data_IF_782091518574
#
_entry.id   IF_782091518574
#
_cell.length_a   1.000
_cell.length_b   1.000
_cell.length_c   1.000
_cell.angle_alpha   90.00
_cell.angle_beta   90.00
_cell.angle_gamma   90.00
#
_symmetry.space_group_name_H-M   'P 1'
#
loop_
_entity.id
_entity.type
_entity.pdbx_description
1 polymer ?
#
# COMPACT_ATOMS: atom_id res chain seq x y z
N UNK A 1 6.95 44.13 50.78
CA UNK A 1 5.98 44.40 50.49
C UNK A 1 4.65 43.35 50.23
N UNK A 2 3.12 43.32 50.59
CA UNK A 2 2.67 41.98 50.92
C UNK A 2 1.77 41.35 49.72
N UNK A 3 1.40 40.21 49.68
CA UNK A 3 0.10 40.14 50.06
C UNK A 3 -0.07 38.23 49.50
N UNK A 4 -0.22 37.75 50.73
CA UNK A 4 -1.44 37.04 51.29
C UNK A 4 -2.63 36.68 49.97
N UNK A 5 -3.21 35.78 49.97
CA UNK A 5 -4.13 35.11 50.65
C UNK A 5 -4.44 33.51 50.64
N UNK A 6 -4.46 32.97 51.84
CA UNK A 6 -4.94 31.29 52.03
C UNK A 6 -6.81 31.51 51.32
N UNK A 7 -7.00 30.32 51.47
CA UNK A 7 -8.37 29.79 51.80
C UNK A 7 -8.51 28.34 52.04
N UNK A 8 -8.47 27.64 52.65
CA UNK A 8 -9.38 26.18 53.31
C UNK A 8 -10.67 26.16 53.89
N UNK A 9 -11.25 25.36 53.55
CA UNK A 9 -12.42 24.74 53.75
C UNK A 9 -13.33 24.64 52.88
N UNK A 10 -13.79 23.41 52.99
CA UNK A 10 -14.61 21.95 53.99
C UNK A 10 -15.65 21.40 52.89
N UNK A 11 -15.60 20.33 53.80
CA UNK A 11 -16.50 18.96 53.80
C UNK A 11 -17.50 19.46 53.86
N UNK A 12 -18.50 18.02 52.52
CA UNK A 12 -20.29 17.82 52.73
C UNK A 12 -20.20 16.39 52.56
N UNK A 13 -20.24 15.49 54.06
CA UNK A 13 -20.65 14.84 54.18
C UNK A 13 -22.28 14.72 54.19
N UNK A 14 -23.09 13.93 53.32
CA UNK A 14 -24.02 13.37 53.64
C UNK A 14 -24.53 11.75 53.79
N UNK A 15 -25.13 11.13 54.22
CA UNK A 15 -25.40 10.04 54.72
C UNK A 15 -26.74 9.64 54.39
N UNK A 16 -27.59 8.60 54.09
CA UNK A 16 -28.78 7.67 54.38
C UNK A 16 -29.69 7.66 53.59
N UNK A 17 -30.25 5.87 53.84
CA UNK A 17 -30.83 5.58 53.01
C UNK A 17 -30.99 4.35 51.81
N UNK A 18 -31.31 3.41 51.74
CA UNK A 18 -31.46 1.95 52.28
C UNK A 18 -32.66 1.90 52.09
N UNK A 19 -33.01 0.80 50.93
CA UNK A 19 -34.03 -0.06 50.72
C UNK A 19 -33.51 -1.79 50.27
N UNK A 20 -33.91 -2.67 51.53
CA UNK A 20 -33.80 -4.14 51.55
C UNK A 20 -35.06 -4.34 50.89
N UNK A 21 -35.19 -5.43 49.74
CA UNK A 21 -36.41 -5.57 49.43
C UNK A 21 -35.73 -6.32 47.90
N UNK A 22 -36.21 -7.35 47.28
CA UNK A 22 -36.83 -8.52 47.46
C UNK A 22 -36.72 -9.52 46.54
N UNK A 23 -36.75 -11.12 47.36
CA UNK A 23 -35.71 -12.52 46.46
C UNK A 23 -37.49 -12.63 45.17
N UNK A 24 -36.68 -12.60 44.22
CA UNK A 24 -38.14 -12.90 43.11
C UNK A 24 -37.42 -13.95 42.79
N UNK A 25 -37.76 -15.04 42.84
CA UNK A 25 -36.87 -16.01 41.93
C UNK A 25 -37.88 -16.40 40.57
N UNK A 26 -37.87 -15.97 39.42
CA UNK A 26 -38.31 -16.17 38.39
C UNK A 26 -37.21 -16.66 37.47
N UNK A 27 -37.61 -17.86 37.24
CA UNK A 27 -37.02 -18.98 35.95
C UNK A 27 -37.36 -17.82 34.60
N UNK A 28 -36.90 -17.06 34.23
CA UNK A 28 -36.72 -16.65 32.99
C UNK A 28 -35.56 -16.44 32.04
N UNK A 29 -35.91 -17.89 31.39
CA UNK A 29 -35.21 -17.83 30.09
C UNK A 29 -34.99 -16.71 29.28
N UNK A 30 -34.01 -15.78 29.72
CA UNK A 30 -33.90 -14.12 28.67
C UNK A 30 -33.36 -15.02 27.93
N UNK A 31 -33.80 -14.84 26.98
CA UNK A 31 -33.24 -14.79 25.58
C UNK A 31 -32.39 -13.46 25.26
N UNK A 32 -31.44 -13.77 25.28
CA UNK A 32 -30.36 -12.66 25.77
C UNK A 32 -30.07 -12.50 24.33
N UNK A 33 -30.80 -11.57 23.66
CA UNK A 33 -30.60 -10.80 22.60
C UNK A 33 -29.07 -10.10 22.48
N UNK A 34 -27.99 -10.51 21.92
CA UNK A 34 -26.83 -9.98 22.07
C UNK A 34 -26.85 -8.58 22.12
N UNK A 35 -26.53 -7.70 23.20
CA UNK A 35 -26.58 -6.33 23.42
C UNK A 35 -25.75 -5.95 22.02
N UNK A 36 -26.03 -5.09 21.55
CA UNK A 36 -25.88 -4.32 20.25
C UNK A 36 -24.30 -3.81 20.20
N UNK A 37 -23.57 -4.09 20.17
CA UNK A 37 -22.22 -3.57 20.00
C UNK A 37 -22.00 -1.91 19.95
N UNK A 38 -21.79 -1.11 21.02
CA UNK A 38 -21.80 0.11 20.18
C UNK A 38 -21.01 0.53 19.22
N UNK A 39 -21.57 0.93 18.75
CA UNK A 39 -20.69 1.94 17.15
C UNK A 39 -19.78 2.55 17.61
N UNK A 40 -18.62 1.67 17.06
CA UNK A 40 -17.65 2.56 17.54
C UNK A 40 -17.15 3.98 16.49
N UNK A 41 -16.57 4.88 17.60
CA UNK A 41 -16.50 5.96 16.38
C UNK A 41 -14.92 6.22 15.38
N UNK A 42 -15.01 6.57 14.49
CA UNK A 42 -14.25 7.02 13.90
C UNK A 42 -12.45 7.25 14.65
N UNK A 43 -11.65 6.80 14.44
CA UNK A 43 -10.49 6.87 15.94
C UNK A 43 -10.78 6.06 16.88
N UNK A 44 -11.68 5.79 17.24
CA UNK A 44 -11.99 4.51 18.45
C UNK A 44 -11.18 3.43 18.12
N UNK A 45 -10.96 2.67 19.25
CA UNK A 45 -10.41 1.71 19.30
C UNK A 45 -10.35 0.73 20.40
N UNK A 46 -10.85 -0.35 19.98
CA UNK A 46 -11.23 -1.55 20.91
C UNK A 46 -10.34 -2.77 20.71
N UNK A 47 -10.00 -3.23 22.29
CA UNK A 47 -9.07 -4.37 22.17
C UNK A 47 -10.02 -5.78 21.22
N UNK A 48 -9.41 -6.34 20.59
CA UNK A 48 -9.60 -7.69 20.24
C UNK A 48 -10.10 -8.57 21.30
N UNK A 49 -11.13 -9.60 21.22
CA UNK A 49 -11.85 -10.54 22.18
C UNK A 49 -11.33 -12.12 22.36
N UNK A 50 -10.80 -12.52 21.04
CA UNK A 50 -10.47 -13.78 20.55
C UNK A 50 -9.13 -13.91 21.28
N UNK A 51 -8.54 -15.06 21.51
CA UNK A 51 -7.96 -15.93 22.26
C UNK A 51 -6.43 -15.32 21.81
N UNK A 52 -5.39 -15.42 22.19
CA UNK A 52 -3.88 -14.78 22.25
C UNK A 52 -3.46 -16.05 20.84
N UNK A 53 -3.11 -15.41 19.94
CA UNK A 53 -2.51 -16.06 19.04
C UNK A 53 -0.71 -16.32 19.12
N UNK A 54 -0.29 -17.21 18.94
CA UNK A 54 1.79 -17.18 18.78
C UNK A 54 1.97 -18.07 17.54
N UNK A 55 2.72 -17.42 17.15
CA UNK A 55 3.56 -17.88 15.78
C UNK A 55 5.14 -17.88 16.00
N UNK A 56 5.70 -18.50 15.14
CA UNK A 56 7.00 -18.52 14.88
C UNK A 56 7.67 -18.61 13.73
N UNK A 57 8.31 -17.36 13.55
CA UNK A 57 9.14 -17.28 11.90
C UNK A 57 10.44 -17.57 11.96
N UNK A 58 10.96 -18.57 11.16
CA UNK A 58 12.60 -18.06 10.64
C UNK A 58 12.86 -18.06 9.52
N UNK A 59 13.65 -16.77 9.74
CA UNK A 59 14.00 -15.70 8.88
C UNK A 59 15.51 -16.48 7.69
N UNK A 60 14.94 -17.48 6.35
CA UNK A 60 16.45 -17.50 5.84
C UNK A 60 16.44 -16.63 4.44
N UNK A 61 15.94 -15.93 4.27
CA UNK A 61 16.41 -14.93 3.33
C UNK A 61 17.93 -14.05 3.40
N UNK A 62 18.62 -14.58 2.08
CA UNK A 62 19.77 -14.45 1.46
C UNK A 62 20.26 -12.86 1.86
N UNK A 63 19.19 -12.38 1.63
CA UNK A 63 19.30 -10.76 1.32
C UNK A 63 19.70 -10.42 2.79
N UNK A 64 19.56 -10.76 3.69
CA UNK A 64 19.93 -10.64 5.90
C UNK A 64 21.21 -11.28 6.01
N UNK A 65 22.17 -10.81 6.61
CA UNK A 65 23.57 -11.36 7.38
C UNK A 65 23.52 -10.33 8.35
N UNK A 66 23.51 -11.59 9.32
CA UNK A 66 24.03 -11.09 10.81
C UNK A 66 25.45 -10.99 11.26
N UNK A 67 25.39 -9.40 11.89
CA UNK A 67 27.17 -9.51 11.63
C UNK A 67 27.51 -9.22 13.39
N UNK A 68 28.07 -10.06 13.54
CA UNK A 68 28.53 -10.65 15.09
C UNK A 68 29.27 -9.94 15.77
N UNK A 69 30.21 -8.93 15.05
CA UNK A 69 30.97 -7.73 15.78
C UNK A 69 30.00 -6.92 16.45
N UNK A 70 28.96 -6.53 16.16
CA UNK A 70 28.63 -5.36 16.81
C UNK A 70 27.03 -5.51 16.78
N UNK A 71 26.60 -6.87 16.74
CA UNK A 71 25.50 -7.55 17.14
C UNK A 71 24.30 -6.99 16.48
N UNK A 72 24.68 -6.24 14.92
CA UNK A 72 23.66 -6.02 14.23
C UNK A 72 23.02 -7.19 13.01
N UNK A 73 21.81 -7.17 12.57
CA UNK A 73 21.01 -7.20 11.43
C UNK A 73 21.86 -6.18 10.16
N UNK A 74 22.59 -6.93 9.07
CA UNK A 74 22.87 -6.17 7.48
C UNK A 74 21.45 -6.46 6.73
N UNK A 75 20.87 -5.48 6.23
CA UNK A 75 19.90 -5.13 5.26
C UNK A 75 19.62 -4.60 4.63
N UNK A 76 18.86 -4.77 3.11
CA UNK A 76 19.12 -3.54 2.24
C UNK A 76 18.01 -2.54 2.89
N UNK A 77 18.71 -1.50 2.72
CA UNK A 77 18.14 -0.52 3.54
C UNK A 77 17.53 0.41 1.78
N UNK A 78 18.34 0.64 0.99
CA UNK A 78 17.40 1.20 -0.16
C UNK A 78 17.86 0.22 -1.43
N UNK A 79 16.47 0.16 -2.03
CA UNK A 79 16.33 -0.59 -3.09
C UNK A 79 16.16 0.23 -3.93
N UNK A 80 16.75 1.30 -4.41
CA UNK A 80 16.50 2.60 -5.20
C UNK A 80 17.51 1.98 -6.78
N UNK A 81 17.05 1.30 -7.50
CA UNK A 81 18.09 1.29 -8.93
C UNK A 81 19.24 0.19 -8.18
N UNK A 82 19.86 -0.14 -9.89
CA UNK A 82 21.11 -0.80 -10.12
C UNK A 82 22.66 -0.46 -9.10
N UNK A 83 22.58 0.18 -8.18
CA UNK A 83 23.58 0.08 -7.09
C UNK A 83 24.01 -1.07 -6.28
N UNK A 84 24.82 -1.16 -6.00
CA UNK A 84 25.41 -2.49 -5.02
C UNK A 84 24.04 -1.43 -3.66
N UNK A 85 23.35 -2.54 -3.29
CA UNK A 85 22.15 -2.36 -2.21
C UNK A 85 22.59 -1.61 -0.91
N UNK A 86 22.62 -0.43 -0.86
CA UNK A 86 22.81 0.34 0.07
C UNK A 86 22.33 -0.50 1.46
N UNK A 87 23.33 -0.94 2.43
CA UNK A 87 23.18 -1.97 3.18
C UNK A 87 22.87 -0.94 4.77
N UNK A 88 21.97 -1.27 5.15
CA UNK A 88 21.82 -0.95 6.74
C UNK A 88 22.05 -1.68 7.57
N UNK A 89 22.44 -1.29 8.78
CA UNK A 89 22.55 -2.24 10.16
C UNK A 89 21.98 -1.24 11.32
N UNK A 90 20.96 -2.53 11.64
CA UNK A 90 20.13 -2.59 12.90
C UNK A 90 20.22 -3.74 13.72
N UNK A 91 20.48 -2.79 15.11
CA UNK A 91 20.57 -3.74 16.09
C UNK A 91 19.88 -4.89 16.22
N UNK A 92 20.81 -6.21 16.26
CA UNK A 92 19.94 -7.45 16.37
C UNK A 92 18.13 -7.28 17.03
N UNK A 93 18.53 -7.00 18.22
CA UNK A 93 17.07 -6.81 19.16
C UNK A 93 16.15 -5.61 18.32
N UNK A 94 16.55 -4.59 17.62
CA UNK A 94 15.47 -3.78 16.86
C UNK A 94 15.24 -4.22 16.12
N UNK A 95 15.91 -5.34 15.40
CA UNK A 95 15.24 -5.60 13.88
C UNK A 95 14.39 -7.07 14.21
N UNK A 96 14.75 -8.05 15.20
CA UNK A 96 13.59 -8.69 16.18
C UNK A 96 12.26 -7.83 16.00
N UNK A 97 12.07 -6.91 16.64
CA UNK A 97 10.97 -6.32 17.26
C UNK A 97 10.56 -6.18 15.29
N UNK A 98 11.01 -5.19 14.99
CA UNK A 98 10.46 -4.99 13.45
C UNK A 98 9.87 -6.60 13.01
N UNK A 99 10.70 -7.82 13.01
CA UNK A 99 10.56 -8.62 12.25
C UNK A 99 9.46 -9.43 12.51
N UNK A 100 8.85 -9.60 14.53
CA UNK A 100 8.05 -9.52 14.80
C UNK A 100 6.74 -9.05 14.93
N UNK A 101 6.89 -7.44 14.25
CA UNK A 101 6.11 -6.77 14.17
C UNK A 101 5.45 -7.09 12.77
N UNK A 102 6.46 -7.45 11.77
CA UNK A 102 5.74 -7.57 10.29
C UNK A 102 4.88 -8.88 10.15
N UNK A 103 5.69 -9.91 11.06
CA UNK A 103 5.30 -11.39 10.75
C UNK A 103 3.65 -11.28 11.56
N UNK A 104 3.60 -10.88 12.35
CA UNK A 104 1.98 -10.87 12.92
C UNK A 104 0.94 -10.39 12.46
N UNK A 105 1.22 -9.88 11.36
CA UNK A 105 0.08 -9.20 10.24
C UNK A 105 -0.47 -9.85 9.84
N UNK A 106 0.36 -11.08 9.31
CA UNK A 106 0.36 -11.85 8.10
C UNK A 106 -0.71 -13.11 9.12
N UNK A 107 -0.34 -13.72 10.31
CA UNK A 107 -0.89 -14.52 10.89
C UNK A 107 -2.27 -14.12 11.82
N UNK A 108 -2.27 -12.53 11.48
CA UNK A 108 -3.78 -12.29 12.37
C UNK A 108 -4.78 -12.66 11.28
N UNK A 109 -4.08 -12.37 9.96
CA UNK A 109 -4.79 -11.55 8.88
C UNK A 109 -5.67 -13.07 8.16
N UNK A 110 -4.74 -13.97 8.23
CA UNK A 110 -4.98 -15.68 8.39
C UNK A 110 -5.99 -16.12 9.27
N UNK A 111 -6.35 -15.82 10.33
CA UNK A 111 -6.72 -16.60 11.68
C UNK A 111 -8.34 -15.02 10.93
N UNK A 112 -8.14 -13.86 11.21
CA UNK A 112 -9.83 -13.56 10.24
C UNK A 112 -10.38 -14.13 9.36
N UNK A 113 -9.31 -13.69 8.31
CA UNK A 113 -9.96 -15.03 7.17
C UNK A 113 -10.74 -16.23 7.12
N UNK A 114 -9.90 -17.17 8.40
CA UNK A 114 -10.52 -18.25 8.53
C UNK A 114 -11.91 -17.93 9.11
N UNK A 115 -12.01 -17.18 10.27
CA UNK A 115 -12.93 -16.89 11.37
C UNK A 115 -14.44 -16.25 10.76
N UNK A 116 -14.14 -15.28 9.74
CA UNK A 116 -14.97 -14.32 9.11
C UNK A 116 -15.57 -14.77 8.15
N UNK A 117 -16.68 -14.56 7.48
CA UNK A 117 -17.43 -15.31 6.28
C UNK A 117 -16.84 -14.28 5.70
N UNK A 118 -16.64 -12.89 5.62
CA UNK A 118 -15.74 -12.34 4.48
C UNK A 118 -14.34 -11.43 5.41
N UNK A 119 -13.28 -11.04 4.17
CA UNK A 119 -12.22 -10.14 4.75
C UNK A 119 -12.74 -8.85 4.23
N UNK A 120 -13.82 -8.84 3.04
CA UNK A 120 -13.88 -7.70 2.26
C UNK A 120 -13.80 -6.08 3.01
N UNK A 121 -12.82 -5.22 2.27
CA UNK A 121 -12.62 -3.93 3.14
C UNK A 121 -12.58 -4.10 4.97
N UNK A 122 -11.10 -4.93 5.47
CA UNK A 122 -10.56 -5.41 6.53
C UNK A 122 -9.45 -5.57 6.28
N UNK A 123 -8.56 -5.11 6.90
CA UNK A 123 -7.09 -4.71 6.80
C UNK A 123 -6.39 -5.51 7.80
N UNK A 124 -4.83 -5.79 8.02
CA UNK A 124 -4.78 -5.82 9.06
C UNK A 124 -3.52 -4.81 8.52
N UNK A 125 -2.86 -4.37 9.67
CA UNK A 125 -1.66 -3.18 9.97
C UNK A 125 -0.95 -3.48 11.25
N UNK A 126 0.21 -2.83 11.06
CA UNK A 126 0.53 -1.88 12.95
C UNK A 126 1.31 -0.70 12.47
N UNK A 127 1.51 -0.16 14.04
CA UNK A 127 2.00 1.05 13.91
C UNK A 127 2.06 1.44 15.70
N UNK A 128 2.60 2.70 15.82
CA UNK A 128 3.03 2.66 17.13
C UNK A 128 1.96 3.68 17.07
N UNK A 129 1.33 3.43 18.90
CA UNK A 129 0.46 4.16 19.38
C UNK A 129 0.86 5.71 19.81
N UNK A 130 0.19 6.70 19.24
CA UNK A 130 0.24 8.12 19.59
C UNK A 130 0.78 8.26 21.34
N UNK A 131 1.94 8.74 21.39
CA UNK A 131 2.60 8.74 23.25
C UNK A 131 3.09 7.07 23.33
N UNK A 132 3.52 6.41 22.14
CA UNK A 132 3.95 5.19 22.90
C UNK A 132 5.12 4.66 21.67
N UNK A 133 6.35 3.81 22.28
CA UNK A 133 7.75 3.50 21.44
C UNK A 133 7.18 2.15 20.80
N UNK A 134 6.20 1.47 21.57
CA UNK A 134 5.94 0.35 21.63
C UNK A 134 5.29 0.13 19.90
N UNK A 135 4.61 -0.80 19.40
CA UNK A 135 3.98 -1.07 18.33
C UNK A 135 2.71 -2.08 19.05
N UNK A 136 1.37 -1.71 18.04
CA UNK A 136 0.61 -2.18 18.35
C UNK A 136 -0.14 -2.93 16.89
N UNK A 137 -0.73 -3.92 16.92
CA UNK A 137 -1.50 -4.46 15.49
C UNK A 137 -2.83 -3.97 15.41
N UNK A 138 -3.74 -3.53 14.28
CA UNK A 138 -4.70 -3.10 14.13
C UNK A 138 -5.40 -4.26 13.39
N UNK A 139 -6.42 -4.42 13.19
CA UNK A 139 -7.21 -4.69 12.34
C UNK A 139 -8.63 -3.82 11.78
N UNK A 140 -8.61 -3.08 10.97
CA UNK A 140 -9.22 -2.10 10.76
C UNK A 140 -10.44 -2.56 9.60
N UNK A 141 -11.69 -1.78 9.80
CA UNK A 141 -13.07 -1.57 9.64
C UNK A 141 -12.83 -0.43 8.37
N UNK A 142 -12.53 -0.36 7.34
CA UNK A 142 -12.28 0.18 6.23
C UNK A 142 -13.48 0.51 5.20
N UNK A 143 -14.13 1.63 5.60
CA UNK A 143 -15.20 2.38 4.27
C UNK A 143 -14.51 3.26 3.62
N UNK A 144 -14.76 2.92 2.55
CA UNK A 144 -14.18 4.25 1.33
C UNK A 144 -15.01 5.12 0.75
N UNK A 145 -14.78 6.31 0.76
CA UNK A 145 -16.05 7.87 0.32
C UNK A 145 -15.12 8.02 -1.55
N UNK A 146 -16.28 8.48 -1.87
CA UNK A 146 -15.93 9.39 -2.69
C UNK A 146 -15.30 10.59 -2.76
N UNK A 147 -14.39 11.24 -4.04
CA UNK A 147 -14.74 12.63 -4.10
C UNK A 147 -15.78 13.79 -3.06
N UNK A 148 -16.78 13.47 -3.40
CA UNK A 148 -18.58 13.69 -2.89
C UNK A 148 -18.27 13.25 -1.23
N UNK A 149 -17.79 12.38 -0.70
CA UNK A 149 -17.89 12.10 1.05
C UNK A 149 -18.39 11.07 0.83
N UNK A 150 -19.31 10.42 -0.27
CA UNK A 150 -20.28 9.43 -0.89
C UNK A 150 -19.59 8.10 -0.43
N UNK A 151 -20.28 6.56 0.22
CA UNK A 151 -19.79 5.69 0.29
C UNK A 151 -20.02 4.96 -0.73
N UNK A 152 -18.88 4.63 -0.95
CA UNK A 152 -18.87 3.49 -2.35
C UNK A 152 -18.47 2.07 -2.06
N UNK A 153 -17.77 1.83 -0.82
CA UNK A 153 -17.31 0.67 -0.27
C UNK A 153 -17.87 0.68 1.13
N UNK A 154 -17.75 -0.42 2.05
CA UNK A 154 -18.05 -0.81 3.17
C UNK A 154 -17.74 -2.14 3.53
N UNK A 155 -17.44 -2.46 4.56
CA UNK A 155 -17.22 -4.17 5.50
C UNK A 155 -18.73 -4.59 5.15
N UNK A 156 -18.67 -6.40 4.58
CA UNK A 156 -19.84 -6.90 4.50
C UNK A 156 -19.90 -7.01 6.50
N UNK A 157 -18.79 -7.60 6.68
CA UNK A 157 -18.55 -7.49 8.08
C UNK A 157 -19.43 -6.80 9.59
N UNK A 158 -19.65 -7.15 10.51
CA UNK A 158 -20.20 -5.90 11.11
C UNK A 158 -18.78 -5.93 12.42
N UNK A 159 -18.69 -4.65 12.44
CA UNK A 159 -17.39 -4.60 13.58
C UNK A 159 -17.39 -5.18 14.75
N UNK A 160 -18.51 -5.56 15.36
CA UNK A 160 -18.51 -6.21 16.76
C UNK A 160 -17.83 -8.21 16.23
N UNK A 161 -18.42 -8.45 14.88
CA UNK A 161 -17.70 -9.76 14.61
C UNK A 161 -16.31 -9.74 14.40
N UNK A 162 -15.78 -8.89 13.96
CA UNK A 162 -14.24 -8.35 13.72
C UNK A 162 -13.77 -8.47 15.27
N UNK A 163 -14.31 -7.53 16.20
CA UNK A 163 -14.15 -7.53 17.10
C UNK A 163 -13.53 -8.63 18.35
N UNK A 164 -14.72 -9.79 17.85
CA UNK A 164 -14.63 -11.18 18.46
C UNK A 164 -13.67 -11.67 18.25
N UNK A 165 -13.46 -11.71 16.39
CA UNK A 165 -12.49 -12.85 15.95
C UNK A 165 -10.97 -12.20 16.20
N UNK A 166 -10.99 -11.19 16.23
CA UNK A 166 -9.68 -10.23 16.42
C UNK A 166 -8.45 -10.58 17.71
N UNK A 167 -8.07 -11.80 17.59
CA UNK A 167 -7.07 -11.95 19.17
C UNK A 167 -7.00 -10.73 19.94
N UNK A 168 -6.88 -10.80 21.38
CA UNK A 168 -6.77 -9.57 21.99
C UNK A 168 -5.11 -9.27 22.17
N UNK A 169 -4.38 -10.31 21.87
CA UNK A 169 -2.91 -10.34 21.87
C UNK A 169 -1.82 -11.16 20.72
N UNK A 170 -1.20 -10.68 20.62
CA UNK A 170 -0.32 -12.02 19.83
C UNK A 170 1.24 -11.92 19.96
N UNK A 171 1.46 -12.88 20.30
CA UNK A 171 2.49 -13.36 20.78
C UNK A 171 4.24 -14.10 19.36
N UNK A 172 5.05 -13.50 19.03
CA UNK A 172 5.47 -13.66 17.92
C UNK A 172 7.45 -14.15 18.37
N UNK A 173 7.34 -14.94 17.51
CA UNK A 173 8.69 -15.78 18.29
C UNK A 173 9.64 -15.63 16.59
N UNK A 174 11.07 -14.83 16.63
CA UNK A 174 11.54 -14.99 15.36
C UNK A 174 13.08 -15.09 15.50
N UNK A 175 13.37 -16.28 14.31
CA UNK A 175 14.41 -17.19 14.45
C UNK A 175 15.26 -16.43 13.73
N UNK A 176 16.02 -15.97 13.54
CA UNK A 176 17.71 -15.78 12.80
C UNK A 176 19.49 -15.91 12.96
N UNK A 177 20.05 -16.55 12.01
CA UNK A 177 21.31 -17.01 12.35
C UNK A 177 21.71 -17.62 13.56
N UNK A 178 20.89 -18.48 13.68
CA UNK A 178 20.43 -19.40 15.40
C UNK A 178 20.71 -18.64 16.33
N UNK A 179 20.03 -17.24 16.54
CA UNK A 179 19.07 -16.25 17.65
C UNK A 179 17.88 -16.17 17.36
N UNK A 180 17.35 -16.26 18.24
CA UNK A 180 16.19 -16.02 18.32
C UNK A 180 15.49 -14.56 19.30
N UNK A 181 14.28 -14.43 19.12
CA UNK A 181 13.96 -13.64 19.83
C UNK A 181 12.63 -12.85 20.12
N UNK A 182 11.81 -13.15 21.03
CA UNK A 182 10.40 -13.19 21.24
C UNK A 182 9.82 -11.39 21.51
N UNK A 183 8.47 -10.89 21.32
CA UNK A 183 7.89 -9.81 21.00
C UNK A 183 6.22 -10.52 21.15
N UNK A 184 5.56 -9.21 21.75
CA UNK A 184 4.14 -9.97 22.18
C UNK A 184 3.78 -8.26 21.86
N UNK A 185 2.40 -8.05 21.19
CA UNK A 185 1.94 -7.09 20.79
C UNK A 185 0.43 -7.46 21.43
N UNK A 186 -0.04 -6.16 21.51
CA UNK A 186 -1.65 -5.74 21.88
C UNK A 186 -2.77 -5.68 20.60
N UNK A 187 -3.42 -6.13 20.29
CA UNK A 187 -4.45 -6.01 18.74
C UNK A 187 -5.55 -5.85 19.12
N UNK A 188 -5.51 -4.66 18.53
CA UNK A 188 -7.13 -3.63 18.15
C UNK A 188 -7.34 -3.54 17.23
N UNK A 189 -8.92 -3.27 17.10
CA UNK A 189 -9.95 -3.09 16.01
C UNK A 189 -10.22 -1.68 16.16
N UNK A 190 -10.28 -0.91 14.88
CA UNK A 190 -10.61 0.48 14.80
C UNK A 190 -11.35 0.48 13.58
N UNK A 191 -12.14 1.71 13.39
CA UNK A 191 -12.67 2.27 12.12
C UNK A 191 -11.17 2.83 11.46
N UNK A 192 -11.35 2.79 9.91
CA UNK A 192 -10.70 3.69 9.15
C UNK A 192 -11.60 4.32 8.40
N UNK A 193 -12.02 5.37 7.80
CA UNK A 193 -13.20 5.97 6.76
C UNK A 193 -11.72 6.94 5.76
N UNK A 194 -11.82 6.01 4.21
CA UNK A 194 -10.58 6.06 3.79
C UNK A 194 -11.77 6.84 2.90
N UNK A 195 -11.31 8.30 1.97
CA UNK A 195 -11.72 9.08 1.16
C UNK A 195 -11.04 8.47 0.20
N UNK A 196 -11.34 8.21 -1.30
CA UNK A 196 -11.16 7.98 -2.60
C UNK A 196 -10.88 8.92 -3.08
N UNK A 197 -9.87 9.73 -2.53
CA UNK A 197 -9.61 11.19 -3.04
C UNK A 197 -7.82 9.98 -3.65
N UNK A 198 -7.92 9.66 -4.99
CA UNK A 198 -7.20 8.53 -5.54
C UNK A 198 -6.15 8.73 -4.40
N UNK A 199 -5.81 7.13 -3.63
CA UNK A 199 -4.60 6.59 -3.72
C UNK A 199 -3.82 6.73 -5.59
N UNK A 200 -3.99 7.68 -6.00
CA UNK A 200 -2.77 7.86 -6.77
C UNK A 200 -1.81 6.88 -6.00
N UNK A 201 -1.51 6.13 -6.61
CA UNK A 201 0.23 5.51 -5.97
C UNK A 201 0.82 6.94 -6.39
N UNK A 202 1.17 8.13 -5.97
CA UNK A 202 1.85 8.67 -6.38
C UNK A 202 3.04 8.38 -5.12
N UNK A 203 3.82 7.63 -5.90
CA UNK A 203 5.12 7.16 -5.13
C UNK A 203 5.73 8.37 -4.53
N UNK A 204 5.67 9.36 -4.95
CA UNK A 204 5.80 10.71 -3.69
C UNK A 204 4.99 9.96 -2.51
N UNK A 205 4.47 9.83 -2.05
CA UNK A 205 3.79 9.35 -0.84
C UNK A 205 4.38 8.27 -0.38
N UNK A 206 4.39 7.34 -1.14
CA UNK A 206 4.87 5.50 -1.11
C UNK A 206 6.24 6.29 -0.25
N UNK A 207 7.55 7.18 -0.59
CA UNK A 207 8.90 7.37 -0.70
C UNK A 207 9.40 7.63 0.82
N UNK A 208 7.70 8.24 1.48
CA UNK A 208 7.89 8.72 3.38
C UNK A 208 7.04 7.80 3.70
N UNK A 209 5.84 6.86 3.64
CA UNK A 209 5.43 5.91 4.39
C UNK A 209 5.97 5.05 4.09
N UNK A 210 6.80 4.60 3.61
CA UNK A 210 7.90 3.27 3.04
C UNK A 210 8.42 2.94 4.52
N UNK A 211 9.04 4.03 5.29
CA UNK A 211 9.74 4.25 6.46
C UNK A 211 8.80 4.46 8.18
N UNK A 212 7.70 4.91 7.87
CA UNK A 212 7.13 5.45 9.09
C UNK A 212 5.74 5.04 9.36
N UNK A 213 5.21 4.03 8.61
CA UNK A 213 3.86 2.98 8.43
C UNK A 213 4.32 2.19 7.70
N UNK A 214 4.59 0.83 8.37
CA UNK A 214 4.31 -0.41 7.98
C UNK A 214 2.82 -0.42 7.73
N UNK A 215 2.07 -0.06 6.97
CA UNK A 215 0.73 -0.70 6.61
C UNK A 215 1.17 -1.62 5.76
N UNK A 216 1.83 -2.64 5.85
CA UNK A 216 1.44 -3.50 4.98
C UNK A 216 0.26 -4.69 4.92
N UNK A 217 -0.85 -3.82 4.11
CA UNK A 217 -2.23 -3.72 3.64
C UNK A 217 -1.70 -5.47 2.88
N UNK A 218 -1.57 -7.05 3.81
CA UNK A 218 -1.88 -7.71 3.02
C UNK A 218 -3.56 -8.34 2.31
N UNK A 219 -3.45 -7.71 1.46
CA UNK A 219 -4.70 -8.12 0.48
C UNK A 219 -4.02 -9.38 -0.34
N UNK A 220 -4.71 -10.16 0.38
CA UNK A 220 -3.94 -11.92 -0.14
C UNK A 220 -5.42 -12.50 -0.04
N UNK A 221 -5.83 -12.14 -1.38
CA UNK A 221 -7.02 -13.43 -1.46
C UNK A 221 -6.22 -14.20 -2.85
N UNK A 222 -6.20 -15.48 -2.10
CA UNK A 222 -5.95 -16.72 -2.91
C UNK A 222 -6.23 -17.94 -2.76
N UNK A 223 -7.21 -18.59 -3.70
CA UNK A 223 -8.23 -18.93 -3.57
C UNK A 223 -7.52 -20.72 -3.09
N UNK A 224 -8.61 -21.27 -2.37
CA UNK A 224 -8.30 -22.66 -1.64
C UNK A 224 -7.87 -23.45 -2.27
N UNK A 225 -6.60 -24.47 -1.80
CA UNK A 225 -6.06 -25.50 -2.44
C UNK A 225 -6.74 -26.43 -3.29
N UNK A 226 -7.93 -27.05 -3.33
CA UNK A 226 -9.13 -27.76 -3.50
C UNK A 226 -9.36 -28.86 -4.89
N UNK A 227 -8.75 -27.91 -5.60
CA UNK A 227 -9.64 -27.99 -7.27
C UNK A 227 -8.61 -27.86 -7.97
N UNK A 228 -7.16 -28.70 -8.14
CA UNK A 228 -6.15 -28.65 -9.04
C UNK A 228 -5.55 -30.00 -9.35
N UNK A 229 -6.35 -31.03 -9.36
CA UNK A 229 -6.36 -32.31 -10.01
C UNK A 229 -7.32 -33.07 -10.92
N UNK A 230 -7.14 -32.37 -12.21
CA UNK A 230 -8.16 -33.26 -13.59
C UNK A 230 -7.75 -32.58 -14.55
N UNK A 231 -6.48 -33.16 -15.65
CA UNK A 231 -6.80 -32.87 -16.45
C UNK A 231 -5.64 -33.03 -17.40
N UNK A 232 -4.61 -34.21 -17.96
CA UNK A 232 -4.05 -34.09 -18.91
C UNK A 232 -4.43 -35.06 -19.54
N UNK A 233 -4.38 -34.80 -20.84
CA UNK A 233 -5.10 -36.11 -22.35
C UNK A 233 -4.59 -35.50 -23.45
N UNK A 234 -3.26 -35.57 -23.66
CA UNK A 234 -2.88 -35.84 -25.05
C UNK A 234 -3.42 -35.40 -26.44
N UNK A 235 -2.46 -35.92 -27.88
CA UNK A 235 -2.36 -35.65 -29.41
C UNK A 235 -2.24 -34.98 -29.63
N UNK A 236 -0.81 -34.62 -30.11
CA UNK A 236 -0.23 -34.70 -31.88
C UNK A 236 -0.66 -34.52 -32.91
N UNK A 237 -0.46 -33.86 -33.68
CA UNK A 237 0.17 -33.64 -35.31
C UNK A 237 0.63 -32.49 -35.89
N UNK A 238 2.18 -33.25 -36.21
CA UNK A 238 2.79 -32.97 -36.89
C UNK A 238 2.57 -32.31 -38.54
N UNK A 239 2.37 -31.29 -39.39
CA UNK A 239 3.12 -31.33 -40.90
C UNK A 239 3.59 -30.44 -41.22
N UNK A 240 5.01 -30.73 -41.81
CA UNK A 240 6.05 -30.10 -42.37
C UNK A 240 5.45 -30.10 -43.61
N UNK A 241 5.15 -28.33 -43.62
CA UNK A 241 5.17 -28.11 -45.58
C UNK A 241 6.10 -27.04 -45.49
N UNK A 242 7.34 -27.13 -46.37
CA UNK A 242 8.08 -26.22 -46.63
C UNK A 242 7.59 -24.94 -47.93
N UNK A 243 7.56 -24.13 -47.67
CA UNK A 243 6.95 -22.96 -48.19
C UNK A 243 8.08 -21.26 -48.12
N UNK A 244 8.61 -21.22 -49.17
CA UNK A 244 9.36 -20.33 -49.45
C UNK A 244 8.20 -18.70 -49.64
N UNK A 245 8.21 -17.61 -48.38
CA UNK A 245 7.48 -16.70 -48.27
C UNK A 245 8.36 -15.39 -48.84
N UNK A 246 8.03 -14.87 -50.03
CA UNK A 246 8.37 -13.31 -50.27
C UNK A 246 8.11 -12.42 -48.89
N UNK A 247 8.99 -12.17 -47.88
CA UNK A 247 9.10 -11.45 -47.33
C UNK A 247 7.74 -9.46 -47.25
N UNK A 248 6.83 -9.94 -47.46
CA UNK A 248 5.78 -8.98 -47.05
C UNK A 248 5.49 -8.38 -45.51
N UNK A 249 6.90 -7.02 -45.58
CA UNK A 249 6.65 -7.24 -43.59
C UNK A 249 5.25 -7.45 -43.30
N UNK A 250 4.62 -8.60 -42.75
CA UNK A 250 3.29 -8.34 -42.24
C UNK A 250 3.00 -7.40 -40.50
N UNK A 251 2.73 -6.60 -40.79
CA UNK A 251 2.37 -6.09 -39.00
C UNK A 251 2.01 -7.10 -37.95
N UNK A 252 3.05 -7.22 -37.50
CA UNK A 252 2.47 -8.29 -36.68
C UNK A 252 1.36 -8.40 -35.81
N UNK A 253 0.65 -9.41 -36.13
CA UNK A 253 -1.00 -9.28 -35.59
C UNK A 253 -1.34 -9.86 -34.23
N UNK A 254 0.27 -10.06 -33.74
CA UNK A 254 -0.11 -10.67 -32.02
C UNK A 254 1.30 -10.22 -31.05
N UNK A 255 1.21 -9.28 -30.07
CA UNK A 255 2.00 -9.39 -29.29
C UNK A 255 1.58 -10.16 -28.13
N UNK A 256 3.03 -10.70 -27.91
CA UNK A 256 2.65 -11.48 -26.03
C UNK A 256 2.45 -10.35 -25.22
N UNK A 257 1.62 -10.92 -24.27
CA UNK A 257 1.08 -9.89 -23.07
C UNK A 257 2.83 -9.60 -22.30
N UNK A 258 2.46 -9.01 -21.76
CA UNK A 258 3.71 -8.02 -20.98
C UNK A 258 4.85 -7.45 -22.08
N UNK A 259 4.82 -7.58 -23.34
CA UNK A 259 5.95 -6.83 -23.87
C UNK A 259 5.47 -5.38 -24.12
N UNK A 260 6.51 -3.93 -24.07
CA UNK A 260 6.31 -3.02 -23.97
C UNK A 260 6.32 -2.60 -25.91
N UNK A 261 5.98 -1.76 -26.17
CA UNK A 261 5.72 -1.12 -27.66
C UNK A 261 6.50 -0.24 -27.96
N UNK A 262 6.88 0.57 -28.46
CA UNK A 262 7.50 1.97 -28.27
C UNK A 262 6.16 2.53 -28.78
N UNK A 263 5.70 3.64 -28.57
CA UNK A 263 4.71 4.55 -29.23
C UNK A 263 5.03 5.42 -30.34
N UNK A 264 4.31 5.92 -31.12
CA UNK A 264 4.29 5.45 -32.48
C UNK A 264 3.93 7.36 -32.41
N UNK A 265 3.31 7.92 -32.18
CA UNK A 265 2.41 9.32 -32.01
C UNK A 265 3.22 10.42 -32.05
N UNK A 266 2.87 11.71 -32.66
CA UNK A 266 3.63 12.44 -32.13
C UNK A 266 4.31 13.00 -30.65
N UNK A 267 5.78 14.11 -31.07
CA UNK A 267 6.37 13.95 -29.78
C UNK A 267 5.51 14.80 -29.22
N UNK A 268 5.58 15.01 -27.72
CA UNK A 268 5.21 16.22 -26.90
C UNK A 268 6.30 16.89 -26.47
N UNK A 269 6.31 18.60 -25.97
CA UNK A 269 6.92 18.87 -25.20
C UNK A 269 6.11 19.89 -23.96
N UNK A 270 6.45 20.02 -22.84
CA UNK A 270 5.60 20.17 -21.77
C UNK A 270 6.85 21.28 -20.34
N UNK A 271 6.29 21.79 -19.90
CA UNK A 271 6.97 22.62 -19.30
C UNK A 271 6.29 23.21 -18.11
N UNK A 272 6.85 23.12 -16.88
CA UNK A 272 6.38 23.74 -15.45
C UNK A 272 7.31 24.36 -14.27
N UNK A 273 6.74 25.32 -13.70
CA UNK A 273 7.27 26.08 -13.23
C UNK A 273 6.52 25.85 -11.86
N UNK A 274 7.40 24.93 -10.80
CA UNK A 274 6.76 24.60 -9.50
C UNK A 274 6.88 25.60 -8.37
N UNK A 275 5.67 26.59 -7.90
CA UNK A 275 5.69 27.32 -6.97
C UNK A 275 4.93 26.76 -5.66
N UNK A 276 5.96 25.78 -5.33
CA UNK A 276 5.58 24.93 -3.55
C UNK A 276 6.38 25.30 -3.15
N UNK A 277 5.30 26.15 -1.88
CA UNK A 277 5.95 26.81 -0.70
C UNK A 277 6.35 25.88 0.48
N UNK A 278 6.21 24.71 0.81
CA UNK A 278 6.82 23.24 1.48
C UNK A 278 8.14 22.94 0.66
N UNK A 279 8.50 23.27 -0.23
CA UNK A 279 10.02 23.35 -1.08
C UNK A 279 11.04 24.36 -0.29
N UNK A 280 12.15 24.42 -0.34
CA UNK A 280 13.14 25.29 -0.50
C UNK A 280 14.59 24.61 -1.11
N UNK A 281 14.67 25.26 -2.16
CA UNK A 281 16.35 25.21 -2.99
C UNK A 281 17.12 26.22 -1.86
N UNK A 282 18.17 25.12 -1.69
CA UNK A 282 19.20 25.20 -0.94
C UNK A 282 20.64 25.72 -1.77
N UNK A 283 20.92 27.05 -2.29
CA UNK A 283 21.96 27.29 -3.01
C UNK A 283 23.11 26.79 -2.45
N UNK A 284 23.88 27.07 -1.61
CA UNK A 284 24.96 26.76 -0.98
C UNK A 284 25.55 25.22 -1.08
N UNK A 285 24.81 24.07 -1.44
CA UNK A 285 24.91 22.65 -1.45
C UNK A 285 24.37 22.42 -2.65
N UNK A 286 23.35 23.00 -3.59
CA UNK A 286 22.43 22.22 -5.04
C UNK A 286 21.64 21.42 -4.22
N UNK A 287 20.97 21.26 -3.38
CA UNK A 287 20.09 20.50 -2.90
C UNK A 287 18.80 21.51 -2.96
N UNK A 288 17.55 20.38 -2.66
CA UNK A 288 16.17 20.74 -2.47
C UNK A 288 15.61 20.56 -0.56
N UNK A 289 14.82 21.22 -0.08
CA UNK A 289 14.80 20.66 0.65
C UNK A 289 13.30 19.99 1.04
N UNK A 290 12.57 19.15 1.32
CA UNK A 290 10.78 18.58 0.87
C UNK A 290 10.47 17.98 2.29
N UNK A 291 9.08 18.01 2.08
CA UNK A 291 9.00 17.81 3.28
C UNK A 291 8.82 16.27 3.12
N UNK A 292 9.30 15.49 4.38
CA UNK A 292 9.83 14.11 4.43
C UNK A 292 8.88 13.33 4.63
N UNK A 293 8.15 14.38 5.79
CA UNK A 293 7.18 13.44 6.48
C UNK A 293 6.50 14.75 7.10
N UNK A 294 4.40 14.37 7.12
CA UNK A 294 4.00 15.24 7.77
C UNK A 294 2.69 14.17 8.80
N UNK A 295 2.48 15.00 9.46
CA UNK A 295 1.87 14.54 10.55
C UNK A 295 0.37 15.54 10.58
N UNK A 296 -0.85 15.05 9.47
CA UNK A 296 -1.69 16.10 9.49
C UNK A 296 -1.34 17.09 8.27
N UNK A 297 -1.37 18.43 8.79
CA UNK A 297 -0.81 19.52 8.43
C UNK A 297 0.50 19.83 8.59
N UNK A 298 1.14 19.67 9.27
CA UNK A 298 2.38 19.84 10.09
C UNK A 298 3.40 18.83 9.16
N UNK A 299 4.40 19.60 9.02
CA UNK A 299 6.10 19.27 8.39
C UNK A 299 6.57 18.04 9.92
N UNK A 300 7.02 17.32 10.11
CA UNK A 300 7.34 16.88 11.48
C UNK A 300 8.97 16.59 10.86
N UNK A 301 9.25 16.64 10.03
CA UNK A 301 10.30 15.76 8.92
C UNK A 301 10.66 16.19 7.66
N UNK A 302 12.14 16.93 7.34
CA UNK A 302 12.51 17.34 5.95
C UNK A 302 13.86 16.63 5.64
N UNK A 303 13.80 15.93 4.28
CA UNK A 303 14.30 15.51 3.06
C UNK A 303 15.38 16.69 2.59
N UNK A 304 16.56 16.06 1.98
CA UNK A 304 17.42 17.15 1.25
C UNK A 304 17.87 15.99 0.26
N UNK A 305 17.25 16.31 -0.73
CA UNK A 305 18.65 15.44 -2.07
C UNK A 305 18.65 16.80 -3.10
N UNK A 306 19.95 16.21 -4.14
CA UNK A 306 20.48 16.89 -5.19
C UNK A 306 18.99 17.68 -6.01
N UNK A 307 19.71 18.85 -6.68
CA UNK A 307 18.57 19.51 -7.99
C UNK A 307 18.07 18.87 -8.53
N UNK A 308 19.35 18.45 -9.25
CA UNK A 308 19.34 17.58 -10.52
C UNK A 308 18.80 16.52 -10.30
N UNK A 309 18.57 15.20 -9.15
CA UNK A 309 17.71 14.21 -8.95
C UNK A 309 16.45 14.59 -8.36
N UNK A 310 16.01 15.55 -7.60
CA UNK A 310 14.75 15.93 -7.44
C UNK A 310 14.00 16.34 -8.83
N UNK A 311 14.56 17.25 -10.08
CA UNK A 311 13.95 17.94 -11.34
C UNK A 311 13.90 16.50 -11.93
N UNK A 312 14.56 15.36 -11.94
CA UNK A 312 14.72 14.22 -13.04
C UNK A 312 13.79 13.64 -12.39
N UNK A 313 12.83 13.64 -10.76
CA UNK A 313 11.70 12.95 -10.63
C UNK A 313 10.82 13.56 -10.74
N UNK A 314 10.72 14.88 -10.78
CA UNK A 314 9.56 15.65 -11.01
C UNK A 314 9.29 16.53 -12.35
N UNK A 315 10.39 15.89 -13.45
CA UNK A 315 10.16 15.68 -14.70
C UNK A 315 9.35 14.57 -15.42
N UNK A 316 9.60 13.26 -14.66
CA UNK A 316 8.90 12.07 -14.96
C UNK A 316 7.47 12.37 -14.74
N UNK A 317 6.73 13.00 -13.57
CA UNK A 317 6.09 13.42 -13.26
C UNK A 317 5.21 14.21 -14.46
N UNK A 318 5.91 15.11 -14.98
CA UNK A 318 5.29 15.84 -16.02
C UNK A 318 4.76 15.54 -16.79
N UNK A 319 5.88 14.69 -17.26
CA UNK A 319 5.70 13.49 -18.60
C UNK A 319 4.45 12.66 -18.59
N UNK A 320 4.72 12.07 -17.61
CA UNK A 320 3.49 11.24 -17.31
C UNK A 320 1.97 11.76 -17.52
N UNK A 321 1.59 13.46 -16.92
CA UNK A 321 0.78 14.07 -17.03
C UNK A 321 0.23 14.51 -18.61
N UNK A 322 1.50 15.09 -18.89
CA UNK A 322 1.05 15.15 -20.81
C UNK A 322 1.04 13.78 -21.45
N UNK A 323 1.37 12.79 -21.29
CA UNK A 323 0.91 11.90 -22.03
C UNK A 323 -0.93 11.35 -21.67
N UNK A 324 -1.56 11.46 -19.84
CA UNK A 324 -2.67 11.61 -19.58
C UNK A 324 -3.50 12.84 -20.44
N UNK A 325 -2.91 13.96 -20.39
CA UNK A 325 -3.18 15.05 -21.14
C UNK A 325 -3.64 15.13 -22.49
N UNK A 326 -2.59 13.94 -23.24
CA UNK A 326 -2.97 13.75 -24.87
C UNK A 326 -4.45 13.41 -25.74
N UNK A 327 -4.91 12.63 -24.29
CA UNK A 327 -5.96 11.84 -24.85
C UNK A 327 -7.31 12.65 -24.91
N UNK A 328 -8.16 13.16 -25.84
CA UNK A 328 -8.75 13.60 -26.21
C UNK A 328 -9.75 13.13 -26.93
N UNK A 329 -11.36 12.85 -26.28
CA UNK A 329 -11.64 12.82 -24.92
C UNK A 329 -10.66 12.21 -23.90
N UNK A 330 -10.66 12.91 -22.83
CA UNK A 330 -10.15 12.08 -21.47
C UNK A 330 -10.44 10.18 -21.77
N UNK A 331 -9.76 9.93 -21.11
CA UNK A 331 -9.37 8.27 -21.63
C UNK A 331 -10.97 7.97 -20.91
N UNK A 332 -12.15 7.25 -21.21
CA UNK A 332 -13.38 7.04 -20.79
C UNK A 332 -13.08 6.01 -19.61
N UNK A 333 -11.93 5.20 -20.03
CA UNK A 333 -11.11 3.67 -19.47
C UNK A 333 -10.27 3.88 -18.82
N UNK A 334 -10.13 4.12 -17.38
CA UNK A 334 -9.30 4.87 -16.98
C UNK A 334 -8.75 3.29 -15.43
N UNK A 335 -9.58 2.77 -15.45
CA UNK A 335 -9.25 1.74 -15.35
C UNK A 335 -8.29 0.45 -15.96
N UNK A 336 -8.69 0.50 -17.19
CA UNK A 336 -8.18 -0.29 -17.87
C UNK A 336 -7.02 0.07 -18.99
N UNK A 337 -7.05 1.34 -18.58
CA UNK A 337 -5.59 2.51 -19.22
C UNK A 337 -4.94 3.91 -18.49
N UNK A 338 -4.26 3.27 -17.82
CA UNK A 338 -3.64 3.86 -16.95
C UNK A 338 -2.12 4.16 -17.28
N UNK A 339 -1.34 5.54 -17.17
CA UNK A 339 0.04 5.60 -17.71
C UNK A 339 0.69 5.39 -16.17
N UNK A 340 2.18 5.07 -16.13
CA UNK A 340 3.04 4.49 -15.16
C UNK A 340 4.51 5.26 -15.59
N UNK A 341 5.26 4.81 -14.52
CA UNK A 341 6.86 4.48 -14.92
C UNK A 341 7.03 3.16 -15.16
N UNK A 342 7.77 2.86 -15.32
CA UNK A 342 8.54 1.34 -15.56
C UNK A 342 10.18 2.00 -15.89
N UNK A 343 10.96 1.10 -14.57
CA UNK A 343 12.67 1.46 -15.05
C UNK A 343 12.81 -0.04 -15.21
N UNK A 344 13.29 0.11 -16.44
CA UNK A 344 14.12 -1.07 -17.11
C UNK A 344 16.01 -1.37 -16.58
N UNK A 345 15.60 -2.33 -16.33
CA UNK A 345 17.66 -2.75 -15.74
C UNK A 345 18.21 -1.76 -16.54
N UNK A 346 18.73 -1.07 -15.98
CA UNK A 346 19.98 -0.20 -16.58
C UNK A 346 19.69 1.01 -17.57
N UNK A 347 17.99 1.12 -17.97
CA UNK A 347 17.52 2.18 -18.77
C UNK A 347 16.99 3.35 -17.84
N UNK A 348 17.13 4.61 -18.34
CA UNK A 348 15.92 5.71 -17.77
C UNK A 348 14.71 5.22 -17.71
N UNK A 349 14.26 5.40 -17.12
CA UNK A 349 12.62 5.67 -16.60
C UNK A 349 11.90 6.21 -17.81
N UNK A 350 11.40 4.99 -18.10
CA UNK A 350 9.84 5.22 -19.54
C UNK A 350 8.65 5.70 -18.77
N UNK A 351 8.19 6.26 -19.46
CA UNK A 351 6.38 6.42 -19.38
C UNK A 351 5.61 4.93 -20.21
N UNK A 352 4.82 4.27 -19.30
CA UNK A 352 4.05 3.23 -20.11
C UNK A 352 2.99 3.41 -19.96
N UNK A 353 2.07 3.62 -21.28
CA UNK A 353 0.68 3.59 -20.95
C UNK A 353 0.43 2.59 -20.99
N UNK A 354 0.02 1.56 -19.99
CA UNK A 354 -1.07 0.11 -19.89
C UNK A 354 -2.53 -0.30 -20.30
N UNK A 355 -2.05 -1.47 -21.52
CA UNK A 355 -4.07 -1.44 -22.01
C UNK A 355 -4.18 -2.56 -21.06
N UNK A 356 -5.06 -2.90 -20.14
CA UNK A 356 -5.50 -3.71 -19.61
C UNK A 356 -6.79 -4.63 -20.44
N UNK A 357 -6.47 -5.50 -20.41
CA UNK A 357 -7.95 -7.01 -20.82
C UNK A 357 -8.09 -7.49 -19.53
N UNK A 358 -9.00 -7.49 -18.98
CA UNK A 358 -9.16 -8.95 -17.80
C UNK A 358 -9.79 -10.07 -18.58
N UNK A 359 -9.51 -11.24 -18.22
CA UNK A 359 -9.43 -12.72 -18.41
C UNK A 359 -9.98 -13.24 -17.51
N UNK A 360 -11.20 -14.38 -17.69
CA UNK A 360 -11.45 -15.10 -16.65
C UNK A 360 -10.11 -16.41 -16.91
N UNK A 361 -10.56 -17.54 -15.91
CA UNK A 361 -9.76 -18.22 -15.69
C UNK A 361 -9.75 -19.59 -16.73
N UNK A 362 -10.46 -19.36 -17.40
CA UNK A 362 -11.21 -19.74 -19.19
C UNK A 362 -9.72 -18.88 -20.08
N UNK A 363 -9.15 -18.32 -20.01
CA UNK A 363 -8.27 -17.23 -20.75
C UNK A 363 -9.26 -16.56 -21.89
N UNK A 364 -10.83 -16.55 -21.16
CA UNK A 364 -11.83 -15.58 -22.19
C UNK A 364 -11.80 -14.42 -21.61
N UNK A 365 -11.73 -13.21 -22.40
CA UNK A 365 -11.62 -11.74 -22.30
C UNK A 365 -12.97 -10.92 -21.67
N UNK A 366 -13.36 -10.93 -20.12
CA UNK A 366 -14.28 -10.56 -20.19
C UNK A 366 -14.43 -8.96 -20.42
N UNK A 367 -13.12 -8.26 -20.09
CA UNK A 367 -13.29 -6.89 -20.51
C UNK A 367 -12.07 -6.55 -21.24
N UNK A 368 -12.40 -5.61 -22.55
CA UNK A 368 -11.31 -5.02 -23.14
C UNK A 368 -11.50 -3.37 -23.38
N UNK A 369 -10.67 -2.74 -23.24
CA UNK A 369 -10.64 -1.22 -23.21
C UNK A 369 -11.68 -0.60 -24.55
N UNK A 370 -12.41 0.30 -24.45
CA UNK A 370 -12.79 0.81 -25.42
C UNK A 370 -12.44 1.30 -27.02
N UNK A 371 -10.86 1.93 -25.94
CA UNK A 371 -9.82 2.56 -26.94
C UNK A 371 -8.91 0.84 -26.96
N UNK A 372 -8.78 0.85 -28.21
CA UNK A 372 -8.04 -0.63 -28.93
C UNK A 372 -6.79 -0.33 -28.86
N UNK A 373 -5.77 -1.43 -28.80
CA UNK A 373 -4.42 -1.44 -28.25
C UNK A 373 -3.43 -0.37 -29.21
N UNK A 374 -3.96 -0.61 -30.77
CA UNK A 374 -3.30 0.03 -31.95
C UNK A 374 -3.81 1.32 -31.89
N UNK A 375 -4.49 1.83 -31.66
CA UNK A 375 -5.18 2.79 -31.27
C UNK A 375 -3.98 3.96 -30.35
N UNK A 376 -4.16 3.29 -29.11
CA UNK A 376 -3.39 3.91 -28.32
C UNK A 376 -1.74 4.31 -28.67
N UNK A 377 -1.39 3.12 -29.37
CA UNK A 377 0.06 2.95 -30.04
C UNK A 377 0.21 4.40 -30.53
N UNK A 378 -0.62 4.18 -31.80
CA UNK A 378 -0.39 5.83 -32.82
C UNK A 378 -1.13 6.92 -31.98
N UNK A 379 -1.61 7.12 -31.17
CA UNK A 379 -2.03 7.91 -30.57
C UNK A 379 -1.00 8.27 -29.12
N UNK A 380 -0.55 7.49 -28.48
CA UNK A 380 0.34 8.13 -27.74
C UNK A 380 1.61 8.81 -28.16
N UNK A 381 2.11 9.65 -27.34
CA UNK A 381 3.45 9.93 -28.17
C UNK A 381 4.59 9.70 -27.78
N UNK A 382 5.54 9.37 -28.79
CA UNK A 382 6.60 8.69 -29.00
C UNK A 382 7.43 8.90 -28.12
N UNK A 383 7.77 10.19 -27.42
CA UNK A 383 8.72 10.40 -26.82
C UNK A 383 7.72 12.55 -26.31
N UNK A 384 8.18 12.41 -24.55
CA UNK A 384 8.16 13.56 -24.09
C UNK A 384 9.03 14.10 -24.11
N UNK A 385 9.49 15.48 -24.09
CA UNK A 385 10.33 16.54 -23.47
C UNK A 385 9.33 17.20 -22.57
N UNK A 386 10.33 17.20 -20.99
CA UNK A 386 9.49 18.11 -19.85
C UNK A 386 10.62 18.61 -19.24
N UNK A 387 10.33 20.46 -19.09
CA UNK A 387 11.22 20.66 -18.36
C UNK A 387 10.19 20.91 -17.22
N UNK A 388 11.49 21.22 -15.96
CA UNK A 388 11.02 21.57 -14.42
C UNK A 388 11.84 22.75 -13.94
N UNK A 389 11.07 23.59 -14.25
CA UNK A 389 11.66 24.76 -13.22
C UNK A 389 11.33 25.16 -12.02
N UNK A 390 11.91 25.68 -10.99
CA UNK A 390 12.05 25.86 -9.24
C UNK A 390 13.40 26.97 -8.98
N UNK A 391 13.14 27.95 -8.49
CA UNK A 391 14.11 28.53 -8.00
C UNK A 391 14.71 29.39 -8.84
N UNK A 392 14.23 29.63 -10.10
CA UNK A 392 15.09 29.96 -11.20
C UNK A 392 15.86 29.16 -12.27
N UNK A 393 16.09 27.93 -11.70
CA UNK A 393 16.86 26.98 -12.37
C UNK A 393 15.79 26.25 -13.14
N UNK A 394 16.55 25.28 -14.29
CA UNK A 394 15.51 24.48 -14.96
C UNK A 394 16.23 23.20 -15.35
N UNK A 395 15.61 22.35 -15.16
CA UNK A 395 16.20 20.98 -15.98
C UNK A 395 15.25 20.27 -17.27
N UNK A 396 15.60 20.24 -17.86
CA UNK A 396 14.96 19.67 -19.60
C UNK A 396 15.15 18.08 -19.36
N UNK A 397 14.40 16.97 -19.48
CA UNK A 397 14.64 15.58 -19.50
C UNK A 397 13.99 15.30 -20.53
N UNK A 398 14.35 14.68 -21.38
CA UNK A 398 13.61 13.62 -22.38
C UNK A 398 12.79 12.17 -21.63
N UNK A 399 11.89 11.57 -22.46
CA UNK A 399 11.26 11.07 -21.81
C UNK A 399 11.00 9.58 -23.38
N UNK A 400 10.81 8.39 -23.02
CA UNK A 400 10.67 7.41 -23.95
C UNK A 400 9.46 7.13 -23.41
N UNK A 401 8.05 6.96 -23.93
CA UNK A 401 7.05 6.30 -23.95
C UNK A 401 6.60 4.89 -24.76
N UNK A 402 6.27 4.19 -24.23
CA UNK A 402 5.58 2.57 -24.79
C UNK A 402 4.12 2.46 -24.20
N UNK A 403 4.20 1.90 -25.06
CA UNK A 403 2.69 1.09 -24.71
C UNK A 403 2.81 -0.45 -24.45
N UNK A 404 1.82 -0.60 -23.71
CA UNK A 404 2.65 -2.15 -22.65
C UNK A 404 0.85 -2.71 -22.67
N UNK A 405 0.74 -4.10 -23.23
CA UNK A 405 -0.60 -4.92 -23.10
C UNK A 405 -0.33 -5.82 -21.86
N UNK A 406 -1.39 -5.65 -21.16
CA UNK A 406 -1.25 -6.56 -19.70
C UNK A 406 -2.69 -7.39 -19.96
N UNK A 407 -2.81 -8.79 -19.11
CA UNK A 407 -3.90 -9.06 -18.89
C UNK A 407 -3.90 -9.85 -17.31
N UNK A 408 -5.10 -8.93 -16.62
CA UNK A 408 -5.23 -9.26 -15.82
C UNK A 408 -6.28 -10.22 -15.43
N UNK A 409 -6.23 -11.26 -14.42
CA UNK A 409 -7.43 -13.14 -14.05
C UNK A 409 -8.65 -11.93 -13.44
N UNK A 410 -9.57 -11.88 -13.69
CA UNK A 410 -10.53 -11.39 -12.67
C UNK A 410 -11.37 -12.22 -11.62
N UNK A 411 -10.33 -13.04 -10.81
CA UNK A 411 -10.13 -13.68 -9.57
C UNK A 411 -9.29 -12.58 -8.67
N UNK A 412 -8.46 -11.89 -9.40
CA UNK A 412 -6.96 -11.10 -8.80
C UNK A 412 -7.30 -9.69 -8.23
#
# INVERSE_FOLDING_TARGET
MPSRRQFLGATAVVATAGCLGSFDTGDSESDGTPTTTAALATGERTRGEADRLTFEKTVTADRYEYVESNDTVRYPATTSGWDDPEYGYEPFDEWVRVQCAEARVEAVFDRLDRGLESTAHVSVGFGRDPGSEEFSVFAEHQTYRDDAGTVVAEPDVPVGALVVETPHRVDAHVEFAERSGSRSFPVFVRRAVLDETWIETDESSAYCSRRCLMNITVGKNMPSRRTFLASVGTVVTLTTGCLTTLDSGGTPTTFEPGHRVRAEGEPVTTETEIEDPELEYIESNDTVRYPEKKSGETIVEYGFISFDEWAHNESWHLARDAVVNQFRPPLSDREYIYVSSEEEPNEQEDVVVHHVTVQEESDETVHEPEVGFFRLLSETPRTVTATVQFAGRGVTNEHRVFVKRYSQNDNE
#
